data_IF_375081294773
#
_entry.id   IF_375081294773
#
_cell.length_a   1.000
_cell.length_b   1.000
_cell.length_c   1.000
_cell.angle_alpha   90.00
_cell.angle_beta   90.00
_cell.angle_gamma   90.00
#
_symmetry.space_group_name_H-M   'P 1'
#
loop_
_entity.id
_entity.type
_entity.pdbx_description
1 polymer ?
#
# COMPACT_ATOMS: atom_id res chain seq x y z
N UNK A 1 -21.07 -28.86 19.66
CA UNK A 1 -19.88 -27.93 18.70
C UNK A 1 -20.24 -28.63 17.20
N UNK A 2 -20.98 -29.05 17.07
CA UNK A 2 -21.24 -29.13 15.20
C UNK A 2 -21.99 -27.93 14.82
N UNK A 3 -22.18 -27.18 15.93
CA UNK A 3 -22.83 -25.56 15.06
C UNK A 3 -21.76 -24.62 14.51
N UNK A 4 -20.77 -24.78 15.60
CA UNK A 4 -20.17 -23.43 15.76
C UNK A 4 -19.37 -23.34 15.06
N UNK A 5 -19.00 -24.00 13.93
CA UNK A 5 -18.05 -23.85 12.48
C UNK A 5 -18.77 -23.26 11.58
N UNK A 6 -20.37 -23.08 11.93
CA UNK A 6 -21.50 -22.33 10.82
C UNK A 6 -21.77 -20.97 10.86
N UNK A 7 -21.51 -20.78 12.54
CA UNK A 7 -21.33 -19.39 13.01
C UNK A 7 -20.52 -18.58 12.16
N UNK A 8 -20.96 -17.09 11.44
CA UNK A 8 -20.27 -16.19 10.66
C UNK A 8 -20.14 -15.16 11.29
N UNK A 9 -21.28 -14.19 12.03
CA UNK A 9 -21.31 -13.13 12.37
C UNK A 9 -22.20 -13.41 14.35
N UNK A 10 -20.87 -13.72 15.41
CA UNK A 10 -21.24 -13.04 16.50
C UNK A 10 -20.52 -12.53 17.46
N UNK A 11 -20.71 -11.07 18.04
CA UNK A 11 -19.39 -10.80 19.15
C UNK A 11 -19.21 -11.62 19.93
N UNK A 12 -19.87 -12.29 20.33
CA UNK A 12 -19.48 -13.47 21.67
C UNK A 12 -19.99 -14.86 21.53
N UNK A 13 -19.42 -16.06 21.53
CA UNK A 13 -20.27 -17.00 21.22
C UNK A 13 -20.11 -18.01 22.59
N UNK A 14 -21.57 -18.22 23.18
CA UNK A 14 -21.22 -19.09 24.37
C UNK A 14 -21.66 -20.45 24.40
N UNK A 15 -20.59 -21.38 24.58
CA UNK A 15 -21.41 -22.97 24.52
C UNK A 15 -21.46 -23.65 25.47
N UNK A 16 -22.54 -24.34 26.23
CA UNK A 16 -23.36 -25.46 26.54
C UNK A 16 -23.90 -24.88 27.80
N UNK A 17 -24.53 -25.68 28.85
CA UNK A 17 -25.72 -25.26 29.29
C UNK A 17 -24.69 -24.63 30.43
N UNK A 18 -23.55 -24.33 30.83
CA UNK A 18 -22.74 -23.77 31.88
C UNK A 18 -22.16 -22.49 31.83
N UNK A 19 -22.07 -21.88 30.35
CA UNK A 19 -21.39 -20.77 30.06
C UNK A 19 -22.77 -19.83 29.66
N UNK A 20 -22.98 -19.29 30.75
CA UNK A 20 -24.13 -17.94 30.43
C UNK A 20 -23.60 -16.83 30.53
N UNK A 21 -23.89 -15.76 29.55
CA UNK A 21 -23.60 -14.85 29.29
C UNK A 21 -23.35 -14.18 30.11
N UNK A 22 -23.59 -13.75 31.33
CA UNK A 22 -22.85 -12.90 32.27
C UNK A 22 -21.52 -13.34 33.41
N UNK A 23 -21.33 -14.84 32.71
CA UNK A 23 -19.78 -15.07 33.03
C UNK A 23 -18.71 -14.31 32.26
N UNK A 24 -18.98 -14.30 30.63
CA UNK A 24 -18.63 -13.05 29.55
C UNK A 24 -18.92 -11.85 30.15
N UNK A 25 -19.47 -10.99 30.76
CA UNK A 25 -19.07 -10.19 30.62
C UNK A 25 -18.56 -9.48 32.11
N UNK A 26 -18.05 -10.74 33.06
CA UNK A 26 -17.81 -10.18 34.08
C UNK A 26 -15.61 -11.15 34.67
N UNK A 27 -16.16 -12.19 34.30
CA UNK A 27 -14.95 -12.86 34.68
C UNK A 27 -14.12 -13.48 33.70
N UNK A 28 -15.01 -14.35 33.05
CA UNK A 28 -14.08 -15.32 31.54
C UNK A 28 -12.88 -14.59 31.28
N UNK A 29 -13.17 -13.29 30.84
CA UNK A 29 -11.49 -13.15 29.93
C UNK A 29 -12.34 -11.90 28.68
N UNK A 30 -13.01 -12.47 27.88
CA UNK A 30 -12.94 -11.51 26.62
C UNK A 30 -13.66 -10.53 27.24
N UNK A 31 -13.57 -9.16 26.15
CA UNK A 31 -14.00 -8.07 26.25
C UNK A 31 -15.89 -8.05 25.82
N UNK A 32 -16.49 -7.27 26.97
CA UNK A 32 -18.13 -7.19 26.59
C UNK A 32 -18.66 -5.99 26.03
N UNK A 33 -17.40 -5.32 25.28
CA UNK A 33 -17.88 -4.05 24.45
C UNK A 33 -18.01 -4.95 23.34
N UNK A 34 -19.14 -5.22 22.91
CA UNK A 34 -19.48 -5.64 21.63
C UNK A 34 -20.30 -5.16 20.32
N UNK A 35 -19.93 -5.47 19.44
CA UNK A 35 -20.81 -5.02 18.06
C UNK A 35 -22.50 -5.62 18.40
N UNK A 36 -23.46 -4.29 18.41
CA UNK A 36 -24.53 -4.18 18.32
C UNK A 36 -25.33 -3.34 17.32
N UNK A 37 -26.84 -3.78 16.79
CA UNK A 37 -27.77 -3.20 16.01
C UNK A 37 -26.99 -3.70 14.67
N UNK A 38 -26.74 -5.35 14.64
CA UNK A 38 -26.46 -6.13 13.58
C UNK A 38 -24.60 -5.74 12.98
N UNK A 39 -24.01 -4.70 13.86
CA UNK A 39 -22.81 -4.68 13.46
C UNK A 39 -21.70 -5.53 13.55
N UNK A 40 -21.95 -6.78 13.90
CA UNK A 40 -20.87 -8.16 14.02
C UNK A 40 -20.71 -8.78 12.57
N UNK A 41 -21.58 -7.87 11.60
CA UNK A 41 -21.33 -8.38 10.67
C UNK A 41 -20.15 -7.80 9.87
N UNK A 42 -19.19 -6.90 10.13
CA UNK A 42 -18.09 -5.78 9.81
C UNK A 42 -17.20 -5.14 10.90
N UNK A 43 -18.15 -5.66 12.29
CA UNK A 43 -17.06 -5.03 13.69
C UNK A 43 -16.97 -6.32 14.16
N UNK A 44 -15.52 -6.30 14.66
CA UNK A 44 -15.17 -7.40 16.28
C UNK A 44 -16.26 -6.35 17.80
N UNK A 45 -15.72 -7.74 18.42
CA UNK A 45 -15.58 -6.81 19.97
C UNK A 45 -14.20 -6.19 20.42
N UNK A 46 -14.07 -4.96 21.22
CA UNK A 46 -13.07 -4.48 21.57
C UNK A 46 -11.77 -5.51 22.02
N UNK A 47 -10.67 -5.22 21.21
CA UNK A 47 -9.60 -5.94 22.11
C UNK A 47 -8.48 -4.79 21.53
N UNK A 48 -6.99 -5.62 22.18
CA UNK A 48 -5.59 -4.24 22.51
C UNK A 48 -5.54 -3.87 20.91
N UNK A 49 -6.18 -4.49 19.95
CA UNK A 49 -6.13 -3.90 18.57
C UNK A 49 -6.32 -2.41 18.09
N UNK A 50 -7.79 -2.27 18.80
CA UNK A 50 -8.30 -0.99 19.03
C UNK A 50 -7.33 -0.29 18.97
N UNK A 51 -6.54 0.04 20.42
CA UNK A 51 -5.66 0.48 21.04
C UNK A 51 -4.18 1.01 20.20
N UNK A 52 -4.14 0.17 18.91
CA UNK A 52 -2.65 0.03 18.36
C UNK A 52 -2.63 0.85 17.20
N UNK A 53 -2.07 1.04 16.23
CA UNK A 53 -1.63 1.79 14.84
C UNK A 53 -0.94 0.46 14.38
N UNK A 54 -0.86 0.22 13.16
CA UNK A 54 -0.30 -0.57 12.72
C UNK A 54 0.29 0.44 11.54
N UNK A 55 1.67 -0.22 11.22
CA UNK A 55 1.92 0.89 9.72
C UNK A 55 3.05 -0.90 8.89
N UNK A 56 2.93 -0.11 7.51
CA UNK A 56 3.91 -1.26 7.08
C UNK A 56 5.15 -0.56 6.76
N UNK A 57 6.41 -1.11 6.76
CA UNK A 57 7.31 -0.85 6.32
C UNK A 57 7.94 -1.35 5.12
N UNK A 58 8.12 -0.70 4.05
CA UNK A 58 8.71 -1.44 3.07
C UNK A 58 10.28 -1.00 2.99
N UNK A 59 11.06 -1.70 2.58
CA UNK A 59 12.43 -1.36 1.94
C UNK A 59 12.88 -2.13 0.83
N UNK A 60 13.14 -1.50 -0.24
CA UNK A 60 13.83 -2.42 -1.47
C UNK A 60 15.22 -2.67 -1.58
N UNK A 61 15.81 -3.37 -1.98
CA UNK A 61 17.34 -3.02 -2.51
C UNK A 61 17.23 -2.35 -4.01
N UNK A 62 18.21 -2.35 -4.50
CA UNK A 62 18.54 -1.80 -5.59
C UNK A 62 18.15 -2.98 -7.03
N UNK A 63 18.76 -4.73 -6.35
CA UNK A 63 18.09 -5.49 -7.63
C UNK A 63 16.62 -5.77 -7.28
N UNK A 64 16.29 -5.38 -6.13
CA UNK A 64 14.64 -5.58 -6.11
C UNK A 64 13.92 -4.58 -6.67
N UNK A 65 14.54 -3.27 -6.83
CA UNK A 65 13.83 -1.97 -7.64
C UNK A 65 13.72 -2.44 -9.31
N UNK A 66 15.25 -2.92 -9.85
CA UNK A 66 15.02 -3.27 -11.02
C UNK A 66 14.43 -4.56 -11.91
N UNK A 67 13.89 -5.44 -10.48
CA UNK A 67 12.72 -6.30 -10.54
C UNK A 67 11.65 -5.70 -10.83
N UNK A 68 11.18 -5.39 -10.50
CA UNK A 68 9.54 -4.70 -10.04
C UNK A 68 9.55 -3.60 -10.92
N UNK A 69 10.20 -2.81 -10.74
CA UNK A 69 10.23 -1.15 -11.36
C UNK A 69 9.69 -1.12 -13.00
N UNK A 70 9.77 -2.23 -13.74
CA UNK A 70 8.72 -2.14 -15.11
C UNK A 70 7.59 -2.30 -14.90
N UNK A 71 7.20 -3.61 -13.83
CA UNK A 71 6.08 -3.84 -13.91
C UNK A 71 5.13 -2.67 -13.27
N UNK A 72 5.66 -1.89 -12.39
CA UNK A 72 5.31 -0.60 -11.96
C UNK A 72 5.20 0.05 -12.31
N UNK A 73 6.22 0.72 -14.08
CA UNK A 73 5.86 1.59 -14.50
C UNK A 73 4.69 1.10 -15.61
N UNK A 74 4.50 0.12 -15.98
CA UNK A 74 3.30 -0.24 -17.22
C UNK A 74 2.16 -0.23 -16.53
N UNK A 75 2.20 -0.69 -14.75
CA UNK A 75 0.65 -0.46 -14.58
C UNK A 75 0.29 0.89 -14.46
N UNK A 76 1.17 2.02 -13.89
CA UNK A 76 1.46 3.69 -13.54
C UNK A 76 1.21 4.41 -15.06
N UNK A 77 1.41 3.57 -15.90
CA UNK A 77 1.23 4.51 -17.41
C UNK A 77 -0.34 3.99 -17.94
N UNK A 78 -0.63 2.65 -17.53
CA UNK A 78 -1.70 2.33 -17.77
C UNK A 78 -3.48 2.99 -16.74
N UNK A 79 -2.47 3.42 -15.71
CA UNK A 79 -3.72 4.34 -15.08
C UNK A 79 -3.50 5.68 -15.42
N UNK A 80 -2.70 5.77 -15.97
CA UNK A 80 -2.63 7.78 -16.42
C UNK A 80 -1.66 8.48 -15.25
N UNK A 81 -1.19 7.92 -14.32
CA UNK A 81 -0.32 8.08 -13.13
C UNK A 81 1.38 8.28 -13.63
N UNK A 82 1.51 9.28 -14.78
CA UNK A 82 2.55 9.43 -14.90
C UNK A 82 4.37 9.81 -14.32
N UNK A 83 3.57 10.84 -13.47
CA UNK A 83 4.47 10.96 -12.13
C UNK A 83 5.18 9.59 -11.23
N UNK A 84 4.34 8.58 -11.29
CA UNK A 84 4.46 7.59 -10.51
C UNK A 84 5.27 6.54 -11.51
N UNK A 85 5.14 6.32 -12.71
CA UNK A 85 5.81 5.67 -13.86
C UNK A 85 7.38 6.36 -13.76
N UNK A 86 7.18 7.65 -13.90
CA UNK A 86 8.80 8.46 -14.03
C UNK A 86 9.34 7.94 -12.55
N UNK A 87 8.93 8.38 -11.07
CA UNK A 87 9.47 7.97 -10.18
C UNK A 87 10.51 6.66 -9.89
N UNK A 88 9.53 5.71 -10.79
CA UNK A 88 10.57 4.05 -10.86
C UNK A 88 11.32 4.20 -11.98
N UNK A 89 11.14 4.69 -12.96
CA UNK A 89 11.87 4.79 -14.64
C UNK A 89 13.55 5.49 -13.86
N UNK A 90 13.42 6.33 -13.55
CA UNK A 90 14.37 7.20 -12.89
C UNK A 90 15.55 6.92 -11.93
N UNK A 91 14.94 5.83 -10.85
CA UNK A 91 15.35 4.95 -10.41
C UNK A 91 16.48 4.13 -11.12
N UNK A 92 15.58 3.19 -11.69
CA UNK A 92 15.45 2.32 -12.80
C UNK A 92 17.25 2.77 -13.66
N UNK A 93 16.82 3.75 -14.40
CA UNK A 93 17.52 4.28 -14.86
C UNK A 93 19.62 4.76 -14.36
N UNK A 94 19.44 5.60 -12.94
CA UNK A 94 20.20 5.69 -12.17
C UNK A 94 21.24 4.35 -11.85
N UNK A 95 19.87 3.50 -11.23
CA UNK A 95 21.02 2.09 -11.41
C UNK A 95 21.83 1.17 -12.61
N UNK A 96 20.86 1.64 -14.18
CA UNK A 96 22.00 0.58 -15.15
C UNK A 96 22.81 1.69 -15.63
N UNK A 97 22.91 3.08 -15.09
CA UNK A 97 24.18 3.97 -15.00
C UNK A 97 25.53 3.63 -13.98
N UNK A 98 25.34 2.86 -13.50
CA UNK A 98 26.11 2.24 -12.43
C UNK A 98 26.35 3.17 -11.02
N UNK A 99 25.14 4.07 -10.81
CA UNK A 99 24.95 4.71 -9.51
C UNK A 99 24.23 4.10 -8.57
N UNK A 100 25.11 3.79 -7.08
CA UNK A 100 24.55 3.17 -6.04
C UNK A 100 23.12 3.97 -5.42
N UNK A 101 23.10 5.25 -5.58
CA UNK A 101 22.06 5.96 -5.01
C UNK A 101 21.50 6.95 -5.79
N UNK A 102 19.71 7.41 -5.66
CA UNK A 102 19.45 8.81 -6.07
C UNK A 102 19.84 9.85 -5.30
N UNK A 103 20.86 10.56 -5.80
CA UNK A 103 21.31 12.27 -5.02
C UNK A 103 20.59 13.21 -5.97
N UNK A 104 20.81 14.03 -5.70
CA UNK A 104 20.38 15.52 -6.12
C UNK A 104 21.23 15.76 -7.44
N UNK A 105 22.69 15.35 -7.26
CA UNK A 105 23.46 15.13 -7.67
C UNK A 105 23.69 14.54 -9.22
N UNK A 106 23.37 13.35 -9.33
CA UNK A 106 22.83 11.94 -9.77
C UNK A 106 21.45 12.62 -10.78
N UNK A 107 20.69 13.17 -10.25
CA UNK A 107 19.63 13.92 -10.79
C UNK A 107 19.81 15.17 -12.05
N UNK A 108 20.67 15.59 -11.66
CA UNK A 108 21.07 17.51 -11.95
C UNK A 108 21.78 16.91 -13.18
N UNK A 109 22.62 16.15 -13.57
CA UNK A 109 23.22 15.60 -14.52
C UNK A 109 22.31 14.74 -15.56
N UNK A 110 21.17 14.49 -15.29
CA UNK A 110 20.18 13.77 -16.11
C UNK A 110 19.00 14.25 -16.40
N UNK A 111 18.74 14.07 -17.88
CA UNK A 111 17.54 15.15 -18.68
C UNK A 111 16.47 14.42 -18.10
N UNK A 112 15.46 14.98 -17.11
CA UNK A 112 14.50 14.28 -16.77
C UNK A 112 13.60 14.16 -17.60
N UNK A 113 13.57 15.12 -18.51
CA UNK A 113 12.53 15.20 -19.65
C UNK A 113 12.76 13.74 -20.51
N UNK A 114 14.06 13.52 -21.10
CA UNK A 114 14.09 12.21 -21.96
C UNK A 114 13.50 11.27 -21.16
N UNK A 115 13.31 11.28 -19.51
CA UNK A 115 12.56 9.87 -19.13
C UNK A 115 11.25 9.88 -19.00
N UNK A 116 10.32 11.03 -19.27
CA UNK A 116 9.17 11.24 -18.78
C UNK A 116 8.46 10.58 -19.58
N UNK A 117 8.23 10.21 -20.54
CA UNK A 117 7.24 9.95 -21.48
C UNK A 117 7.51 8.54 -22.33
N UNK A 118 6.34 7.39 -22.31
CA UNK A 118 6.68 6.05 -22.98
C UNK A 118 7.25 6.02 -24.22
N UNK A 119 6.43 6.85 -25.15
CA UNK A 119 6.28 6.95 -26.59
C UNK A 119 6.48 8.27 -27.02
N UNK A 120 7.52 9.24 -26.76
CA UNK A 120 7.41 10.29 -27.63
C UNK A 120 9.14 10.08 -28.56
N UNK A 121 8.09 10.74 -29.36
CA UNK A 121 8.51 11.27 -31.08
C UNK A 121 9.79 12.86 -30.58
N UNK A 122 10.88 12.67 -31.03
CA UNK A 122 12.17 13.43 -30.46
C UNK A 122 11.57 15.22 -31.13
N UNK A 123 10.18 15.24 -31.16
CA UNK A 123 9.68 16.96 -31.54
C UNK A 123 9.20 16.93 -30.48
N UNK A 124 8.43 16.24 -29.77
CA UNK A 124 7.36 16.32 -28.46
C UNK A 124 8.06 17.14 -27.29
N UNK A 125 9.57 17.15 -27.12
CA UNK A 125 10.18 17.20 -25.88
C UNK A 125 10.83 18.64 -26.64
N UNK A 126 11.28 18.87 -27.55
CA UNK A 126 12.05 20.26 -28.16
C UNK A 126 10.83 21.15 -28.02
N UNK A 127 9.42 21.08 -28.04
CA UNK A 127 8.84 22.15 -27.92
C UNK A 127 8.66 23.13 -26.54
N UNK A 128 8.50 21.92 -25.75
CA UNK A 128 8.65 22.78 -24.11
C UNK A 128 9.50 22.89 -23.32
N UNK A 129 10.79 23.14 -24.31
CA UNK A 129 12.08 23.45 -24.01
C UNK A 129 12.53 24.99 -24.19
N UNK A 130 12.09 25.22 -25.31
CA UNK A 130 11.79 26.58 -25.98
C UNK A 130 10.96 27.35 -24.97
N UNK A 131 12.03 28.47 -24.41
CA UNK A 131 11.49 29.75 -23.74
C UNK A 131 10.26 30.09 -24.85
N UNK A 132 9.26 30.97 -24.49
CA UNK A 132 8.07 31.57 -25.02
C UNK A 132 8.59 32.73 -24.97
N UNK A 133 9.58 33.23 -26.29
CA UNK A 133 9.92 34.70 -25.92
C UNK A 133 10.67 35.66 -24.82
N UNK A 134 11.61 36.37 -25.42
CA UNK A 134 12.84 37.30 -24.91
C UNK A 134 11.77 37.85 -22.78
#
# INVERSE_FOLDING_TARGET
MGLLGGIRNAGAIFVGAWSSEPLGDYVAGPNHTLPTGGTALFSNPLSVEEFVKRSSVICYTPQGLMKDAPATQRLAEAEGLWSHALSAALRRRILEQGEDSVSCEALAGTDLTAVAWPDDDVRTVADGATPVGE
#
